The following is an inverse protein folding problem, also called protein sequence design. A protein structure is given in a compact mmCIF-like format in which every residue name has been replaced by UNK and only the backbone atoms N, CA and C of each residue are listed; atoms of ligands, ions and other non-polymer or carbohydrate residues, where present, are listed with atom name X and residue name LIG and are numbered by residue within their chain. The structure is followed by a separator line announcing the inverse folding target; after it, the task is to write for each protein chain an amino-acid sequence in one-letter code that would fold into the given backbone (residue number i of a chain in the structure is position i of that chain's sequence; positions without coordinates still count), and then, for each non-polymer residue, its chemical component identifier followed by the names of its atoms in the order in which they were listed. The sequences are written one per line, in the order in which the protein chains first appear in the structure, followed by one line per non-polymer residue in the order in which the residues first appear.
data_IF_663754553670
#
_entry.id   IF_663754553670
#
_cell.length_a   1.000
_cell.length_b   1.000
_cell.length_c   1.000
_cell.angle_alpha   90.00
_cell.angle_beta   90.00
_cell.angle_gamma   90.00
#
_symmetry.space_group_name_H-M   'P 1'
#
loop_
_entity.id
_entity.type
_entity.pdbx_description
1 polymer ?
#
# COMPACT_ATOMS: atom_id res chain seq x y z
N UNK A 1 23.30 -8.86 -4.82
CA UNK A 1 22.34 -9.32 -4.60
C UNK A 1 20.50 -9.62 -5.61
N UNK A 2 20.69 -10.82 -5.69
CA UNK A 2 19.56 -11.16 -6.81
C UNK A 2 18.24 -11.69 -6.44
N UNK A 3 18.38 -11.83 -5.36
CA UNK A 3 16.93 -11.96 -4.70
C UNK A 3 15.91 -11.12 -4.34
N UNK A 4 14.78 -11.14 -4.64
CA UNK A 4 13.42 -10.06 -4.92
C UNK A 4 12.46 -10.94 -4.76
N UNK A 5 11.50 -9.63 -4.04
CA UNK A 5 10.44 -10.40 -3.96
C UNK A 5 9.81 -10.44 -5.27
N UNK A 6 9.01 -11.35 -5.80
CA UNK A 6 8.83 -11.36 -6.95
C UNK A 6 6.87 -10.84 -6.83
N UNK A 7 6.04 -11.51 -6.16
CA UNK A 7 4.99 -11.32 -6.04
C UNK A 7 4.33 -12.07 -4.61
N UNK A 8 3.10 -11.25 -4.00
CA UNK A 8 2.86 -11.80 -2.95
C UNK A 8 1.33 -11.70 -2.69
N UNK A 9 0.65 -12.31 -2.36
CA UNK A 9 -0.89 -12.48 -1.94
C UNK A 9 -1.13 -11.36 -0.40
N UNK A 10 -2.29 -10.63 -1.76
CA UNK A 10 -2.60 -9.36 -0.09
C UNK A 10 -4.11 -10.16 0.03
N UNK A 11 -4.43 -10.36 1.12
CA UNK A 11 -5.89 -10.62 1.54
C UNK A 11 -6.81 -9.38 1.00
N UNK A 12 -8.15 -9.60 1.24
CA UNK A 12 -9.05 -8.67 0.93
C UNK A 12 -10.70 -9.25 1.25
N UNK A 13 -11.41 -8.36 1.43
CA UNK A 13 -13.05 -8.09 1.30
C UNK A 13 -13.42 -8.00 0.00
N UNK A 14 -13.05 -7.84 -0.93
CA UNK A 14 -13.20 -7.56 -2.47
C UNK A 14 -11.79 -6.96 -2.84
N UNK A 15 -11.42 -8.12 -3.54
CA UNK A 15 -10.04 -7.89 -4.71
C UNK A 15 -10.05 -7.06 -5.10
N UNK A 16 -11.02 -6.79 -5.79
CA UNK A 16 -10.67 -5.70 -7.27
C UNK A 16 -11.44 -4.12 -6.29
N UNK A 17 -11.89 -3.95 -6.05
CA UNK A 17 -11.50 -2.93 -4.97
C UNK A 17 -10.71 -2.63 -3.65
N UNK A 18 -9.80 -3.70 -3.32
CA UNK A 18 -8.70 -3.06 -2.96
C UNK A 18 -7.59 -3.25 -3.34
N UNK A 19 -7.73 -3.75 -4.71
CA UNK A 19 -6.91 -3.70 -5.83
C UNK A 19 -6.88 -2.25 -6.44
N UNK A 20 -7.97 -1.67 -6.86
CA UNK A 20 -8.26 -0.31 -7.20
C UNK A 20 -8.16 0.83 -6.47
N UNK A 21 -8.19 0.32 -5.45
CA UNK A 21 -7.71 1.36 -4.01
C UNK A 21 -6.31 1.54 -4.05
N UNK A 22 -5.80 0.19 -3.96
CA UNK A 22 -4.32 0.53 -3.87
C UNK A 22 -3.67 1.21 -5.39
N UNK A 23 -4.09 0.68 -6.49
CA UNK A 23 -3.77 1.28 -8.05
C UNK A 23 -4.02 3.07 -7.98
N UNK A 24 -5.02 3.06 -7.66
CA UNK A 24 -5.08 4.26 -7.65
C UNK A 24 -4.81 5.56 -6.91
N UNK A 25 -4.36 4.90 -5.54
CA UNK A 25 -3.18 5.59 -4.55
C UNK A 25 -2.12 6.03 -5.25
N UNK A 26 -1.33 4.84 -5.97
CA UNK A 26 -0.39 4.59 -6.04
C UNK A 26 0.22 5.20 -7.87
N UNK A 27 -0.84 5.17 -8.81
CA UNK A 27 -0.85 5.44 -10.06
C UNK A 27 -0.67 4.66 -10.65
N UNK A 28 -1.16 3.27 -10.50
CA UNK A 28 -0.84 1.95 -10.95
C UNK A 28 -2.02 1.96 -11.65
N UNK A 29 -2.19 0.62 -12.28
CA UNK A 29 -3.34 -0.04 -13.24
C UNK A 29 -3.56 -1.36 -12.33
N UNK A 30 -4.57 -1.55 -12.42
CA UNK A 30 -5.27 -3.10 -11.87
C UNK A 30 -5.25 -3.96 -13.41
N UNK A 31 -5.10 -5.40 -13.12
CA UNK A 31 -5.41 -5.95 -14.04
C UNK A 31 -6.51 -6.98 -13.36
N UNK A 32 -7.44 -6.87 -14.03
CA UNK A 32 -8.77 -7.88 -12.46
C UNK A 32 -8.56 -8.53 -14.23
N UNK A 33 -9.82 -9.83 -13.58
CA UNK A 33 -10.53 -10.91 -14.73
C UNK A 33 -10.11 -12.34 -14.43
N UNK A 34 -8.79 -12.33 -13.51
CA UNK A 34 -8.12 -13.71 -13.60
C UNK A 34 -9.18 -14.32 -12.08
N UNK A 35 -8.47 -15.10 -11.35
CA UNK A 35 -8.13 -15.43 -9.89
C UNK A 35 -7.85 -14.56 -9.06
N UNK A 36 -6.74 -13.56 -9.18
CA UNK A 36 -6.10 -12.70 -8.74
C UNK A 36 -6.98 -10.86 -9.22
N UNK A 37 -6.68 -10.55 -8.66
CA UNK A 37 -6.90 -8.72 -9.25
C UNK A 37 -5.28 -8.45 -8.55
N UNK A 38 -4.81 -7.96 -9.63
CA UNK A 38 -3.25 -7.93 -10.00
C UNK A 38 -3.08 -6.38 -9.97
N UNK A 39 -1.94 -6.07 -9.33
CA UNK A 39 -1.34 -4.97 -9.42
C UNK A 39 0.13 -4.65 -9.50
N UNK A 40 0.73 -4.43 -10.84
CA UNK A 40 1.93 -4.92 -10.90
C UNK A 40 2.66 -3.11 -10.72
N UNK A 41 3.63 -3.42 -9.33
CA UNK A 41 4.48 -2.26 -8.45
C UNK A 41 5.12 -1.62 -9.31
N UNK A 42 6.21 -2.58 -10.21
CA UNK A 42 7.09 -2.35 -10.94
C UNK A 42 7.82 -3.11 -11.77
N UNK A 43 8.69 -3.45 -12.50
CA UNK A 43 9.08 -4.63 -12.93
C UNK A 43 9.38 -5.81 -12.42
N UNK A 44 9.52 -5.60 -10.82
CA UNK A 44 10.34 -7.03 -10.00
C UNK A 44 8.80 -7.30 -9.18
N UNK A 45 7.98 -6.89 -9.33
CA UNK A 45 6.91 -7.21 -7.82
C UNK A 45 5.47 -6.82 -8.25
N UNK A 46 4.57 -7.87 -8.23
CA UNK A 46 3.02 -7.51 -8.36
C UNK A 46 2.23 -8.32 -7.44
N UNK A 47 1.23 -7.28 -6.59
CA UNK A 47 0.52 -7.88 -5.77
C UNK A 47 -0.71 -8.43 -6.01
N UNK A 48 -0.83 -9.50 -5.66
CA UNK A 48 -1.84 -10.81 -6.18
C UNK A 48 -2.93 -10.22 -4.92
N UNK A 49 -3.94 -9.55 -5.25
CA UNK A 49 -5.49 -9.34 -4.54
C UNK A 49 -6.13 -10.11 -4.16
N UNK A 50 -6.67 -10.96 -3.28
CA UNK A 50 -7.47 -12.22 -3.20
C UNK A 50 -8.83 -12.07 -2.51
N UNK A 51 -9.29 -12.46 -2.28
CA UNK A 51 -10.90 -12.60 -1.97
C UNK A 51 -11.50 -13.97 -1.38
N UNK A 52 -10.41 -15.01 -1.55
CA UNK A 52 -10.73 -16.33 -1.34
C UNK A 52 -10.48 -16.70 0.23
N UNK A 53 -11.54 -16.20 0.50
CA UNK A 53 -11.47 -16.42 1.96
C UNK A 53 -12.57 -18.02 2.71
N UNK A 54 -12.33 -18.33 3.43
CA UNK A 54 -13.44 -19.34 4.21
C UNK A 54 -14.41 -18.55 4.69
N UNK A 55 -15.71 -19.40 5.18
CA UNK A 55 -16.47 -18.36 5.59
C UNK A 55 -16.39 -17.69 7.45
N UNK A 56 -15.56 -18.04 7.92
CA UNK A 56 -15.03 -18.23 9.17
C UNK A 56 -13.95 -17.31 9.26
N UNK A 57 -13.48 -17.00 8.11
CA UNK A 57 -11.65 -16.34 8.51
C UNK A 57 -11.83 -14.85 8.13
N UNK A 58 -10.58 -14.51 9.23
CA UNK A 58 -11.02 -13.17 9.55
C UNK A 58 -9.62 -12.95 9.02
N UNK A 59 -9.59 -11.70 8.31
CA UNK A 59 -8.65 -11.07 7.33
C UNK A 59 -7.50 -10.12 8.78
N UNK A 60 -6.78 -10.61 8.98
CA UNK A 60 -5.38 -10.06 9.90
C UNK A 60 -4.61 -9.31 8.96
N UNK A 61 -4.49 -7.94 9.54
CA UNK A 61 -3.82 -6.63 8.98
C UNK A 61 -2.65 -6.99 8.21
N UNK A 62 -2.17 -6.92 7.62
CA UNK A 62 -0.45 -6.52 6.96
C UNK A 62 0.32 -5.63 6.97
N UNK A 63 1.68 -5.38 7.30
CA UNK A 63 2.01 -4.03 7.36
C UNK A 63 2.97 -3.71 6.20
N UNK A 64 2.57 -3.36 5.15
CA UNK A 64 3.19 -3.02 3.89
C UNK A 64 3.74 -1.51 3.53
N UNK A 65 5.43 -1.71 3.41
CA UNK A 65 6.03 -0.38 3.62
C UNK A 65 6.31 -0.25 1.73
N UNK A 66 6.60 1.11 1.57
CA UNK A 66 7.09 1.40 0.26
C UNK A 66 7.69 2.52 0.28
N UNK A 67 8.87 2.42 -0.33
CA UNK A 67 10.17 3.58 -0.34
C UNK A 67 9.91 4.09 -1.73
N UNK A 68 9.68 5.24 -1.63
CA UNK A 68 9.10 5.89 -3.00
C UNK A 68 10.45 6.89 -2.96
N UNK A 69 10.38 7.91 -4.46
CA UNK A 69 10.95 9.17 -4.94
C UNK A 69 10.47 10.28 -4.02
N UNK A 70 10.70 10.89 -3.81
CA UNK A 70 10.25 12.67 -3.64
C UNK A 70 9.35 12.99 -4.35
N UNK A 71 9.42 12.91 -5.34
CA UNK A 71 7.94 13.40 -6.90
C UNK A 71 6.97 12.27 -6.78
N UNK A 72 6.83 10.92 -6.34
CA UNK A 72 6.15 9.94 -6.22
C UNK A 72 5.38 10.11 -5.07
N UNK A 73 6.21 10.51 -3.50
CA UNK A 73 5.73 10.77 -2.39
C UNK A 73 4.90 11.87 -2.50
N UNK A 74 4.78 13.28 -3.56
CA UNK A 74 4.14 14.10 -3.44
C UNK A 74 3.08 14.09 -4.16
N UNK A 75 2.98 12.83 -5.06
CA UNK A 75 1.90 12.74 -6.06
C UNK A 75 0.99 11.46 -4.96
N UNK A 76 1.76 10.56 -4.56
CA UNK A 76 0.86 10.12 -3.57
C UNK A 76 0.02 10.40 -2.63
N UNK A 77 0.67 11.43 -1.85
CA UNK A 77 0.53 12.22 -0.82
C UNK A 77 -0.96 13.22 -1.10
N UNK A 78 -0.91 13.58 -2.72
CA UNK A 78 -1.96 14.17 -3.16
C UNK A 78 -3.21 13.30 -3.55
N UNK A 79 -3.34 12.07 -3.76
CA UNK A 79 -4.40 11.69 -4.31
C UNK A 79 -4.78 11.08 -2.90
N UNK A 80 -4.14 10.55 -2.01
CA UNK A 80 -4.68 10.49 -0.67
C UNK A 80 -5.65 11.42 0.36
N UNK A 81 -4.90 12.74 0.29
CA UNK A 81 -6.20 14.20 0.38
C UNK A 81 -7.08 14.39 -0.31
N UNK A 82 -7.13 13.78 -1.90
CA UNK A 82 -7.95 14.49 -2.77
C UNK A 82 -9.37 13.50 -2.86
N UNK A 83 -8.93 12.14 -2.15
CA UNK A 83 -9.76 10.67 -2.27
C UNK A 83 -10.50 11.23 -0.51
N UNK A 84 -9.89 12.05 0.04
CA UNK A 84 -10.56 11.94 1.51
C UNK A 84 -10.08 10.80 2.27
N UNK A 85 -8.75 9.94 1.96
CA UNK A 85 -8.34 8.97 2.62
C UNK A 85 -7.62 9.55 4.13
N UNK A 86 -8.05 8.55 5.29
CA UNK A 86 -7.23 9.28 6.51
C UNK A 86 -5.85 8.79 6.21
N UNK A 87 -5.02 9.99 7.04
CA UNK A 87 -3.75 8.79 7.04
C UNK A 87 -3.27 9.81 8.20
N UNK A 88 -1.60 9.38 8.42
CA UNK A 88 -1.08 9.70 9.90
C UNK A 88 0.18 9.99 9.86
N UNK A 89 0.94 10.10 10.96
CA UNK A 89 2.37 10.36 10.86
C UNK A 89 3.06 8.80 11.80
N UNK A 90 2.23 7.95 12.50
CA UNK A 90 2.42 6.83 13.29
C UNK A 90 1.79 5.35 12.89
N UNK A 91 2.18 4.74 13.00
CA UNK A 91 1.70 3.09 12.82
C UNK A 91 0.58 2.96 13.60
N UNK A 92 0.49 3.36 14.67
CA UNK A 92 -0.75 3.33 15.67
C UNK A 92 -1.92 4.45 15.32
N UNK A 93 -1.30 5.73 15.03
CA UNK A 93 -2.05 6.54 14.74
C UNK A 93 -2.27 7.12 13.15
N UNK A 94 -2.92 6.26 12.61
CA UNK A 94 -2.70 6.18 11.07
C UNK A 94 -3.89 7.09 10.35
N UNK A 95 -4.35 8.07 11.19
CA UNK A 95 -5.43 9.19 10.58
C UNK A 95 -5.37 10.38 11.75
N UNK A 96 -4.04 10.50 12.19
CA UNK A 96 -3.85 11.94 12.85
C UNK A 96 -3.72 12.89 11.74
N UNK A 97 -3.63 12.57 10.43
CA UNK A 97 -3.47 13.93 9.44
C UNK A 97 -2.16 14.44 9.80
N UNK A 98 -1.64 14.16 10.21
CA UNK A 98 0.14 14.21 10.09
C UNK A 98 1.40 13.53 9.37
N UNK A 99 2.36 14.01 8.67
CA UNK A 99 3.36 13.30 8.26
C UNK A 99 4.55 12.89 9.45
N UNK A 100 5.64 12.32 9.25
CA UNK A 100 6.15 12.28 9.98
C UNK A 100 7.47 12.65 9.24
N UNK A 101 8.81 12.38 9.65
CA UNK A 101 10.33 12.78 9.00
C UNK A 101 11.43 12.38 9.95
N UNK A 102 10.87 10.55 9.27
CA UNK A 102 11.97 10.18 9.93
C UNK A 102 13.03 9.61 8.52
N UNK A 103 14.43 9.12 9.44
CA UNK A 103 15.81 8.99 8.85
C UNK A 103 15.68 10.52 8.24
N UNK A 104 15.15 11.54 8.47
CA UNK A 104 15.55 12.48 7.71
C UNK A 104 14.78 12.85 6.48
N UNK A 105 13.84 12.02 6.11
CA UNK A 105 12.64 11.95 4.65
C UNK A 105 11.59 12.60 5.55
N UNK A 106 10.62 11.72 4.69
CA UNK A 106 8.95 12.46 4.72
C UNK A 106 8.86 11.00 4.57
N UNK A 107 7.54 10.94 5.64
CA UNK A 107 6.27 9.53 5.51
C UNK A 107 5.48 9.95 6.22
N UNK A 108 4.24 8.68 5.93
CA UNK A 108 3.01 8.62 6.54
C UNK A 108 2.20 7.32 6.04
N UNK A 109 1.36 6.61 7.40
CA UNK A 109 0.43 5.76 7.08
C UNK A 109 -0.49 5.82 6.85
N UNK A 110 -1.48 5.03 6.09
CA UNK A 110 -2.71 4.95 6.24
C UNK A 110 -2.94 3.73 5.99
N UNK A 111 -4.16 2.89 5.93
CA UNK A 111 -5.07 1.74 5.83
C UNK A 111 -5.52 1.72 4.56
N UNK A 112 -5.49 0.68 4.08
CA UNK A 112 -6.49 -0.14 2.95
C UNK A 112 -7.85 -0.43 3.44
N UNK A 113 -8.82 -0.75 2.51
CA UNK A 113 -10.21 -1.45 2.56
C UNK A 113 -10.28 -2.60 3.15
N UNK A 114 -9.10 -3.07 3.34
CA UNK A 114 -9.19 -4.44 4.20
C UNK A 114 -8.05 -4.33 5.62
N UNK A 115 -7.70 -3.24 6.11
CA UNK A 115 -7.50 -3.30 6.99
C UNK A 115 -6.51 -3.61 7.17
N UNK A 116 -5.10 -3.70 6.19
CA UNK A 116 -3.71 -3.72 6.01
C UNK A 116 -3.46 -2.13 6.52
N UNK A 117 -2.28 -2.31 6.90
CA UNK A 117 -1.54 -0.29 7.25
C UNK A 117 -0.94 -0.30 6.03
N UNK A 118 -0.51 0.51 5.47
CA UNK A 118 0.11 1.00 3.98
C UNK A 118 1.13 2.18 4.59
N UNK A 119 2.46 2.05 4.45
CA UNK A 119 3.15 3.00 4.29
C UNK A 119 3.80 3.54 3.37
N UNK A 120 4.25 4.77 3.46
CA UNK A 120 4.97 5.61 2.14
C UNK A 120 5.86 6.25 2.77
N UNK A 121 7.54 6.05 2.16
CA UNK A 121 8.51 6.71 2.94
C UNK A 121 9.48 7.16 1.89
N UNK A 122 9.99 8.03 2.08
CA UNK A 122 11.31 8.94 0.92
C UNK A 122 12.88 8.11 1.05
N UNK A 123 13.12 8.02 2.43
CA UNK A 123 14.37 7.21 3.20
C UNK A 123 13.71 5.98 3.35
N UNK A 124 14.17 4.94 2.97
CA UNK A 124 14.37 3.06 3.57
C UNK A 124 14.84 3.28 4.77
N UNK A 125 13.89 1.85 5.48
CA UNK A 125 14.54 1.28 6.40
C UNK A 125 15.80 1.44 6.92
N UNK A 126 16.14 0.25 5.26
CA UNK A 126 17.43 -0.55 5.58
C UNK A 126 18.32 0.41 4.23
N UNK A 127 18.11 1.93 3.68
CA UNK A 127 18.79 2.08 2.89
C UNK A 127 19.41 3.02 3.92
N UNK A 128 20.67 3.20 3.60
CA UNK A 128 22.36 4.32 4.09
C UNK A 128 22.62 5.25 2.78
#
# INVERSE_FOLDING_TARGET
MTIRLDHTIVPAIDKVASAEFFAGVFGLAVKAGGYFAQVRVNEHLTLDFSDDLDEDEEIHGHHYAFHVSDAEYEAILARVKARGIPYGSEPDEPANGRINARRGGRGFYFEDPAGHLLEVMTVPETGS
#
